data_IF_600049790066
#
_entry.id   IF_600049790066
#
_cell.length_a   1.000
_cell.length_b   1.000
_cell.length_c   1.000
_cell.angle_alpha   90.00
_cell.angle_beta   90.00
_cell.angle_gamma   90.00
#
_symmetry.space_group_name_H-M   'P 1'
#
loop_
_entity.id
_entity.type
_entity.pdbx_description
1 polymer ?
#
# COMPACT_ATOMS: atom_id res chain seq x y z
N UNK A 1 -12.79 3.17 21.84
CA UNK A 1 -11.31 3.75 22.53
C UNK A 1 -10.80 3.26 21.92
N UNK A 2 -10.30 1.47 21.79
CA UNK A 2 -8.64 1.30 21.30
C UNK A 2 -8.48 1.90 19.95
N UNK A 3 -9.41 1.97 18.43
CA UNK A 3 -9.26 2.46 17.72
C UNK A 3 -8.94 3.94 17.60
N UNK A 4 -9.59 4.91 18.38
CA UNK A 4 -9.41 5.87 18.70
C UNK A 4 -7.72 6.63 19.10
N UNK A 5 -7.24 5.07 20.34
CA UNK A 5 -6.04 5.27 20.66
C UNK A 5 -5.00 4.93 19.20
N UNK A 6 -5.33 4.02 18.58
CA UNK A 6 -4.29 4.19 17.52
C UNK A 6 -4.30 4.51 16.52
N UNK A 7 -5.81 5.82 16.22
CA UNK A 7 -5.46 6.74 15.25
C UNK A 7 -4.65 7.74 15.99
N UNK A 8 -5.26 7.90 16.68
CA UNK A 8 -4.06 9.52 17.57
C UNK A 8 -2.68 8.89 17.67
N UNK A 9 -2.13 7.83 17.86
CA UNK A 9 -0.86 7.52 17.90
C UNK A 9 -0.58 7.54 16.34
N UNK A 10 -1.31 6.96 15.68
CA UNK A 10 -0.57 7.45 13.77
C UNK A 10 -0.57 9.00 13.57
N UNK A 11 -1.54 9.52 13.80
CA UNK A 11 -1.45 11.05 13.94
C UNK A 11 0.00 11.94 14.43
N UNK A 12 0.22 10.98 15.79
CA UNK A 12 1.52 11.71 16.72
C UNK A 12 2.84 11.45 15.81
N UNK A 13 2.47 9.86 15.52
CA UNK A 13 4.04 9.51 14.43
C UNK A 13 4.09 10.06 13.36
N UNK A 14 2.80 10.52 12.67
CA UNK A 14 3.41 11.22 11.90
C UNK A 14 3.34 12.67 11.54
N UNK A 15 2.73 13.31 12.72
CA UNK A 15 3.56 14.97 12.77
C UNK A 15 4.94 14.49 13.21
N UNK A 16 5.72 13.86 13.97
CA UNK A 16 7.02 13.56 14.62
C UNK A 16 7.49 13.45 12.97
N UNK A 17 7.39 12.25 12.51
CA UNK A 17 8.02 11.72 11.10
C UNK A 17 8.06 13.49 9.85
N UNK A 18 7.20 14.23 10.05
CA UNK A 18 7.28 15.50 9.76
C UNK A 18 7.86 16.55 9.66
N UNK A 19 8.23 16.50 11.11
CA UNK A 19 8.57 17.52 11.99
C UNK A 19 10.60 16.72 11.46
N UNK A 20 10.67 15.97 11.84
CA UNK A 20 12.23 15.34 11.41
C UNK A 20 12.34 14.68 10.20
N UNK A 21 11.32 14.88 9.64
CA UNK A 21 11.93 14.16 8.27
C UNK A 21 13.08 14.28 7.31
N UNK A 22 13.88 15.16 7.55
CA UNK A 22 15.48 15.86 7.19
C UNK A 22 16.34 14.87 7.80
N UNK A 23 16.24 14.54 9.15
CA UNK A 23 17.35 13.91 9.99
C UNK A 23 16.62 12.52 9.97
N UNK A 24 15.73 11.73 9.79
CA UNK A 24 15.10 10.45 9.38
C UNK A 24 15.85 9.96 7.91
N UNK A 25 15.24 11.26 6.57
CA UNK A 25 15.76 10.93 5.51
C UNK A 25 17.60 10.74 5.73
N UNK A 26 18.46 11.68 6.27
CA UNK A 26 19.56 11.30 5.98
C UNK A 26 20.23 10.09 6.60
N UNK A 27 19.76 9.79 8.01
CA UNK A 27 19.70 8.74 8.59
C UNK A 27 19.42 6.89 7.88
N UNK A 28 18.57 7.13 6.87
CA UNK A 28 17.54 6.47 5.83
C UNK A 28 19.18 6.54 5.10
N UNK A 29 19.49 6.89 4.62
CA UNK A 29 20.49 7.45 3.65
C UNK A 29 21.79 6.76 3.55
N UNK A 30 22.49 6.21 4.56
CA UNK A 30 23.08 5.06 4.92
C UNK A 30 23.01 3.70 4.46
N UNK A 31 21.67 3.74 4.32
CA UNK A 31 21.37 2.23 3.35
C UNK A 31 20.73 2.37 2.13
N UNK A 32 20.14 3.14 2.21
CA UNK A 32 19.57 3.67 0.54
C UNK A 32 20.10 4.45 -0.40
N UNK A 33 21.75 4.81 -0.30
CA UNK A 33 22.59 5.37 -0.96
C UNK A 33 22.45 4.23 -2.20
N UNK A 34 22.60 3.30 -1.85
CA UNK A 34 23.02 2.16 -2.73
C UNK A 34 22.34 2.29 -4.14
N UNK A 35 20.93 2.73 -3.85
CA UNK A 35 19.63 2.86 -4.99
C UNK A 35 19.59 3.89 -4.93
N UNK A 36 20.15 4.64 -4.68
CA UNK A 36 20.21 6.20 -5.26
C UNK A 36 20.89 6.49 -6.27
N UNK A 37 21.85 5.92 -7.06
CA UNK A 37 22.46 5.93 -8.15
C UNK A 37 23.38 7.41 -8.06
N UNK A 38 23.33 8.00 -6.98
CA UNK A 38 24.45 9.48 -6.77
C UNK A 38 23.45 10.57 -7.84
N UNK A 39 22.25 10.37 -7.35
CA UNK A 39 21.16 11.16 -8.64
C UNK A 39 21.22 10.96 -9.59
N UNK A 40 21.70 10.31 -10.64
CA UNK A 40 22.17 10.20 -11.53
C UNK A 40 20.75 9.98 -12.63
N UNK A 41 19.96 8.86 -12.22
CA UNK A 41 18.89 8.53 -12.34
C UNK A 41 17.09 8.53 -11.28
N UNK A 42 16.91 9.31 -11.32
CA UNK A 42 15.95 9.89 -10.31
C UNK A 42 14.46 9.16 -10.20
N UNK A 43 14.06 8.79 -11.82
CA UNK A 43 12.83 8.13 -11.81
C UNK A 43 13.30 6.49 -11.47
N UNK A 44 13.77 5.79 -11.86
CA UNK A 44 14.80 4.80 -11.43
C UNK A 44 14.81 4.51 -9.85
N UNK A 45 15.28 5.27 -9.00
CA UNK A 45 15.50 5.20 -7.95
C UNK A 45 13.96 5.32 -7.11
N UNK A 46 13.23 6.38 -7.39
CA UNK A 46 11.95 6.76 -7.00
C UNK A 46 10.94 5.13 -7.23
N UNK A 47 11.17 4.77 -8.59
CA UNK A 47 10.70 3.17 -9.12
C UNK A 47 10.94 2.06 -8.21
N UNK A 48 12.31 2.23 -7.93
CA UNK A 48 12.73 1.16 -6.86
C UNK A 48 12.47 1.53 -5.10
N UNK A 49 12.70 2.67 -4.93
CA UNK A 49 11.77 3.00 -3.51
C UNK A 49 10.54 2.42 -3.62
N UNK A 50 9.90 2.76 -4.06
CA UNK A 50 8.53 2.37 -4.75
C UNK A 50 8.22 0.95 -4.52
N UNK A 51 8.80 0.04 -5.00
CA UNK A 51 8.10 -1.34 -4.69
C UNK A 51 9.03 -1.91 -3.66
N UNK A 52 10.03 -1.44 -2.30
CA UNK A 52 10.45 -1.99 -1.86
C UNK A 52 9.22 -1.14 -0.98
N UNK A 53 8.51 -0.28 -0.93
CA UNK A 53 7.41 0.42 0.14
C UNK A 53 6.40 -0.08 -0.29
N UNK A 54 6.00 -0.95 -1.68
CA UNK A 54 4.54 -1.97 -1.52
C UNK A 54 5.18 -3.13 -1.41
N UNK A 55 6.24 -3.71 -1.15
CA UNK A 55 6.57 -5.19 -0.42
C UNK A 55 6.44 -5.23 0.70
N UNK A 56 7.19 -4.44 1.53
CA UNK A 56 6.88 -4.46 2.68
C UNK A 56 5.31 -3.98 3.17
N UNK A 57 4.72 -3.63 2.74
CA UNK A 57 3.61 -2.74 2.98
C UNK A 57 2.56 -4.27 2.32
N UNK A 58 2.76 -5.01 1.83
CA UNK A 58 1.93 -6.22 1.47
C UNK A 58 2.69 -7.18 2.16
N UNK A 59 3.66 -7.74 2.61
CA UNK A 59 4.08 -8.14 3.59
C UNK A 59 3.76 -7.95 5.12
N UNK A 60 3.61 -7.05 5.56
CA UNK A 60 3.22 -6.89 6.71
C UNK A 60 1.72 -7.14 6.90
N UNK A 61 1.14 -6.21 5.48
CA UNK A 61 -0.30 -6.84 5.62
C UNK A 61 -0.72 -8.40 5.14
N UNK A 62 -0.17 -9.16 5.11
CA UNK A 62 -0.28 -10.21 4.47
C UNK A 62 0.01 -11.53 6.22
N UNK A 63 0.97 -10.61 6.79
CA UNK A 63 1.28 -11.61 8.08
C UNK A 63 0.00 -10.97 9.32
N UNK A 64 -0.80 -9.83 8.65
CA UNK A 64 -1.34 -9.30 9.99
C UNK A 64 -3.18 -9.72 9.50
N UNK A 65 -3.25 -10.19 8.20
CA UNK A 65 -4.42 -10.35 7.10
C UNK A 65 -4.47 -12.19 6.95
N UNK A 66 -5.72 -12.38 7.51
CA UNK A 66 -5.76 -13.83 6.31
C UNK A 66 -6.49 -13.40 4.74
N UNK A 67 -5.34 -13.69 3.63
CA UNK A 67 -5.56 -13.01 2.54
C UNK A 67 -6.96 -14.36 1.93
N UNK A 68 -6.64 -15.24 2.28
CA UNK A 68 -7.67 -16.21 2.00
C UNK A 68 -9.41 -16.07 2.51
N UNK A 69 -9.70 -15.65 3.71
CA UNK A 69 -10.33 -15.26 4.15
C UNK A 69 -11.11 -14.08 3.74
N UNK A 70 -10.38 -12.99 3.01
CA UNK A 70 -10.99 -11.79 2.81
C UNK A 70 -11.23 -12.22 1.01
N UNK A 71 -10.35 -12.92 0.47
CA UNK A 71 -10.73 -12.95 -0.93
C UNK A 71 -12.22 -13.79 -0.57
N UNK A 72 -12.21 -14.87 0.10
CA UNK A 72 -13.59 -15.24 0.23
C UNK A 72 -14.79 -14.29 0.50
N UNK A 73 -14.61 -13.40 1.53
CA UNK A 73 -15.67 -12.59 2.37
C UNK A 73 -15.74 -11.53 0.48
N UNK A 74 -14.66 -11.61 -0.16
CA UNK A 74 -15.23 -10.57 -1.34
C UNK A 74 -16.34 -11.23 -2.35
N UNK A 75 -15.47 -12.44 -2.40
CA UNK A 75 -16.51 -13.52 -3.24
C UNK A 75 -17.53 -13.86 -2.70
N UNK A 76 -18.10 -14.31 -1.48
CA UNK A 76 -19.33 -14.42 -1.47
C UNK A 76 -19.93 -12.80 -1.23
N UNK A 77 -19.92 -11.49 -1.12
CA UNK A 77 -20.28 -10.52 -1.43
C UNK A 77 -20.38 -10.08 -3.03
N UNK A 78 -19.78 -10.42 -4.01
CA UNK A 78 -19.83 -10.55 -5.19
C UNK A 78 -21.02 -10.94 -5.84
N UNK A 79 -21.10 -12.53 -5.01
CA UNK A 79 -21.97 -13.51 -5.79
C UNK A 79 -23.89 -13.16 -5.07
N UNK A 80 -23.55 -12.69 -4.12
CA UNK A 80 -24.64 -12.20 -3.19
C UNK A 80 -25.20 -10.57 -4.16
N UNK A 81 -24.18 -10.43 -4.23
CA UNK A 81 -24.72 -8.47 -5.42
C UNK A 81 -25.53 -8.91 -6.42
N UNK A 82 -24.79 -9.98 -7.23
CA UNK A 82 -24.90 -10.67 -8.54
C UNK A 82 -26.61 -11.41 -8.43
N UNK A 83 -26.76 -12.02 -7.29
CA UNK A 83 -27.95 -12.86 -7.01
C UNK A 83 -29.19 -11.80 -6.98
N UNK A 84 -28.88 -10.89 -5.95
CA UNK A 84 -29.21 -9.74 -6.01
C UNK A 84 -30.54 -9.30 -7.16
N UNK A 85 -29.09 -8.74 -7.60
CA UNK A 85 -29.34 -8.03 -8.94
C UNK A 85 -30.22 -8.94 -9.93
N UNK A 86 -29.88 -10.16 -9.98
CA UNK A 86 -30.77 -11.26 -11.14
C UNK A 86 -32.15 -11.46 -10.44
N UNK A 87 -32.83 -11.67 -9.40
CA UNK A 87 -33.47 -11.75 -8.62
C UNK A 87 -34.77 -10.37 -8.87
N UNK A 88 -34.07 -9.64 -9.00
CA UNK A 88 -34.94 -7.87 -9.28
C UNK A 88 -35.09 -8.18 -10.37
N UNK A 89 -33.89 -8.55 -11.57
CA UNK A 89 -34.26 -8.65 -13.12
C UNK A 89 -35.44 -9.27 -13.22
N UNK A 90 -35.42 -10.88 -12.87
CA UNK A 90 -36.63 -11.56 -12.85
C UNK A 90 -37.78 -11.33 -11.81
N UNK A 91 -37.93 -10.38 -11.25
CA UNK A 91 -39.12 -10.16 -10.58
C UNK A 91 -39.46 -10.84 -9.74
N UNK A 92 -38.40 -11.92 -8.87
CA UNK A 92 -38.85 -12.60 -8.20
C UNK A 92 -38.72 -12.56 -6.59
N UNK A 93 -39.90 -12.00 -6.23
CA UNK A 93 -39.86 -11.49 -4.56
C UNK A 93 -39.69 -12.34 -3.86
N UNK A 94 -39.58 -13.58 -3.73
CA UNK A 94 -39.45 -15.03 -3.42
C UNK A 94 -37.66 -15.09 -2.75
N UNK A 95 -36.94 -14.93 -3.51
CA UNK A 95 -35.70 -14.96 -3.87
C UNK A 95 -35.28 -13.41 -3.26
N UNK A 96 -36.29 -12.22 -3.60
CA UNK A 96 -35.30 -11.12 -3.13
C UNK A 96 -35.73 -10.90 -1.56
N UNK A 97 -36.97 -11.73 -0.70
CA UNK A 97 -36.97 -11.38 0.40
C UNK A 97 -36.05 -12.30 1.21
N UNK A 98 -35.67 -13.65 0.61
CA UNK A 98 -34.91 -14.61 1.05
C UNK A 98 -33.04 -13.58 1.16
N UNK A 99 -32.22 -12.99 0.11
CA UNK A 99 -31.71 -12.12 -0.24
C UNK A 99 -31.39 -11.29 1.04
N UNK A 100 -32.90 -10.35 1.50
CA UNK A 100 -32.87 -9.62 1.87
C UNK A 100 -32.58 -9.80 3.71
N UNK A 101 -33.15 -11.01 4.15
CA UNK A 101 -32.75 -11.73 5.03
C UNK A 101 -31.05 -11.89 5.22
N UNK A 102 -30.61 -12.55 4.60
CA UNK A 102 -29.15 -12.83 4.40
C UNK A 102 -28.59 -11.34 4.36
N UNK A 103 -29.15 -10.36 4.02
CA UNK A 103 -28.27 -8.41 3.72
C UNK A 103 -27.18 -8.64 5.19
N UNK A 104 -28.32 -8.52 6.55
CA UNK A 104 -27.08 -8.35 7.74
C UNK A 104 -26.05 -9.08 7.96
N UNK A 105 -25.85 -9.93 7.63
CA UNK A 105 -24.96 -10.75 7.66
C UNK A 105 -23.63 -10.51 6.87
N UNK A 106 -23.93 -10.64 5.47
CA UNK A 106 -22.96 -9.76 4.24
C UNK A 106 -22.54 -8.32 5.06
N UNK A 107 -23.62 -7.56 5.65
CA UNK A 107 -23.07 -6.15 5.99
C UNK A 107 -22.16 -6.51 7.40
N UNK A 108 -22.38 -7.47 8.07
CA UNK A 108 -21.42 -8.25 9.09
C UNK A 108 -20.16 -8.43 8.75
N UNK A 109 -19.95 -9.13 7.71
CA UNK A 109 -18.89 -9.61 7.20
C UNK A 109 -17.92 -8.45 6.69
N UNK A 110 -18.75 -7.82 5.59
CA UNK A 110 -17.94 -6.17 4.53
C UNK A 110 -17.49 -5.16 6.21
N UNK A 111 -18.25 -5.29 6.98
CA UNK A 111 -17.63 -4.20 8.53
C UNK A 111 -16.22 -5.06 9.38
N UNK A 112 -16.50 -6.55 9.16
CA UNK A 112 -15.24 -7.24 9.77
C UNK A 112 -13.59 -6.82 9.02
N UNK A 113 -14.39 -7.16 7.75
CA UNK A 113 -13.27 -6.93 6.90
C UNK A 113 -12.76 -5.06 6.43
N UNK A 114 -13.41 -4.45 6.92
CA UNK A 114 -12.74 -2.78 7.02
C UNK A 114 -12.50 -2.76 8.61
N UNK A 115 -13.12 -2.97 9.61
CA UNK A 115 -12.19 -3.43 10.99
C UNK A 115 -11.05 -4.04 10.88
N UNK A 116 -10.36 -4.79 10.03
CA UNK A 116 -9.31 -5.80 9.87
C UNK A 116 -8.72 -4.67 9.13
N UNK A 117 -8.85 -4.21 8.28
CA UNK A 117 -7.92 -3.46 7.62
C UNK A 117 -7.53 -1.86 8.39
N UNK A 118 -8.59 -1.13 9.27
CA UNK A 118 -8.20 0.04 9.81
C UNK A 118 -6.96 -0.52 11.21
N UNK A 119 -7.46 -2.05 11.60
CA UNK A 119 -5.91 -1.81 12.05
C UNK A 119 -4.90 -2.29 11.44
N UNK A 120 -4.87 -2.58 10.37
CA UNK A 120 -3.33 -3.09 9.79
C UNK A 120 -2.68 -1.35 9.29
N UNK A 121 -3.65 -0.49 8.92
CA UNK A 121 -3.37 0.67 8.35
C UNK A 121 -2.37 1.24 9.43
N UNK A 122 -2.77 1.31 10.68
CA UNK A 122 -1.77 2.30 11.62
C UNK A 122 -0.27 2.11 11.62
N UNK A 123 -0.27 0.25 11.08
CA UNK A 123 1.03 -0.08 11.17
C UNK A 123 1.95 -0.20 9.93
N UNK A 124 0.86 -0.04 8.55
CA UNK A 124 1.26 0.43 7.27
C UNK A 124 2.15 1.16 7.22
N UNK A 125 1.60 2.22 8.03
CA UNK A 125 2.30 3.96 7.92
C UNK A 125 3.21 4.17 8.93
N UNK A 126 3.45 3.41 9.80
CA UNK A 126 5.06 3.52 10.79
C UNK A 126 5.90 3.40 9.73
N UNK A 127 5.82 1.90 8.98
CA UNK A 127 6.83 1.45 8.14
C UNK A 127 6.95 2.18 6.82
N UNK A 128 5.45 3.16 5.99
CA UNK A 128 5.81 4.07 4.81
C UNK A 128 6.39 5.48 4.95
N UNK A 129 6.15 5.82 5.93
CA UNK A 129 6.32 7.30 6.46
C UNK A 129 7.74 7.19 6.53
N UNK A 130 8.70 6.81 7.14
CA UNK A 130 10.64 6.83 7.61
C UNK A 130 10.78 6.63 5.62
N UNK A 131 10.40 5.51 5.01
CA UNK A 131 10.44 5.75 3.39
C UNK A 131 10.08 6.90 2.55
N UNK A 132 8.98 7.51 3.23
CA UNK A 132 8.68 8.47 2.47
C UNK A 132 9.46 9.91 2.95
N UNK A 133 10.02 10.19 4.12
CA UNK A 133 10.52 10.83 4.51
C UNK A 133 12.56 10.68 4.07
N UNK A 134 12.58 9.63 3.71
CA UNK A 134 14.08 9.22 2.57
C UNK A 134 13.99 9.74 0.95
N UNK A 135 12.70 9.22 0.62
CA UNK A 135 12.70 9.63 -0.99
C UNK A 135 12.58 11.66 -1.07
N UNK A 136 11.58 11.92 0.21
CA UNK A 136 11.91 13.71 0.04
C UNK A 136 13.21 13.98 0.61
N UNK A 137 14.33 13.24 1.28
CA UNK A 137 15.83 13.76 1.73
C UNK A 137 15.69 13.53 0.13
N UNK A 138 16.61 12.42 -0.48
CA UNK A 138 16.83 12.35 -1.77
C UNK A 138 16.55 13.14 -2.65
N UNK A 139 15.10 13.88 -3.00
CA UNK A 139 15.29 14.84 -3.87
C UNK A 139 15.40 16.00 -3.18
N UNK A 140 16.10 16.45 -1.68
CA UNK A 140 16.28 17.79 -1.42
C UNK A 140 17.19 18.62 -2.34
N UNK A 141 16.81 19.47 -2.12
CA UNK A 141 17.81 21.13 -3.06
C UNK A 141 17.95 22.05 -2.44
N UNK A 142 19.20 21.66 -1.64
CA UNK A 142 19.70 22.75 -0.76
C UNK A 142 19.77 22.23 0.93
N UNK A 143 19.85 23.31 1.69
CA UNK A 143 19.60 22.65 2.89
C UNK A 143 18.21 22.89 3.53
N UNK A 144 17.59 22.08 4.32
CA UNK A 144 16.52 22.38 5.12
C UNK A 144 16.72 21.74 7.04
N UNK A 145 16.28 22.47 8.06
CA UNK A 145 16.66 22.26 8.85
C UNK A 145 18.14 22.01 9.26
N UNK A 146 19.14 22.23 8.63
CA UNK A 146 20.35 22.00 8.98
C UNK A 146 20.77 20.36 8.35
N UNK A 147 20.07 20.11 7.54
CA UNK A 147 20.25 19.09 6.63
C UNK A 147 20.47 19.06 5.37
N UNK A 148 21.42 19.38 4.55
CA UNK A 148 21.90 19.62 3.23
C UNK A 148 21.64 18.28 2.42
N UNK A 149 21.05 18.58 1.35
CA UNK A 149 21.01 17.96 -0.03
C UNK A 149 22.14 17.10 -0.55
N UNK A 150 22.24 16.08 -0.71
CA UNK A 150 23.45 15.46 -1.46
C UNK A 150 23.51 15.13 -3.02
N UNK A 151 22.08 15.00 -3.30
CA UNK A 151 21.64 14.57 -4.75
C UNK A 151 21.74 15.53 -5.53
N UNK A 152 21.15 16.51 -5.02
CA UNK A 152 20.39 17.81 -6.24
C UNK A 152 20.84 18.98 -5.48
N UNK A 153 21.39 19.56 -6.82
CA UNK A 153 21.48 21.36 -6.21
C UNK A 153 20.45 22.21 -6.93
N UNK A 154 20.60 23.51 -6.77
CA UNK A 154 20.11 24.62 -7.55
C UNK A 154 20.27 24.56 -8.95
N UNK A 155 21.66 24.65 -9.42
CA UNK A 155 22.25 24.41 -10.55
C UNK A 155 21.72 22.56 -11.16
N UNK A 156 21.64 21.56 -11.29
CA UNK A 156 21.29 19.95 -11.18
C UNK A 156 20.21 19.57 -10.12
N UNK A 157 19.02 20.22 -10.83
CA UNK A 157 17.46 19.77 -10.07
C UNK A 157 17.11 18.79 -10.35
N UNK A 158 16.14 17.89 -9.40
CA UNK A 158 15.99 16.07 -9.60
C UNK A 158 14.62 16.58 -11.01
N UNK A 159 15.09 16.63 -12.22
CA UNK A 159 14.36 16.26 -13.81
C UNK A 159 14.11 14.78 -13.64
N UNK A 160 12.71 14.76 -14.63
CA UNK A 160 12.19 13.79 -14.96
C UNK A 160 12.18 13.74 -16.65
N UNK A 161 12.64 12.90 -17.33
CA UNK A 161 11.70 13.33 -19.03
C UNK A 161 11.29 12.33 -18.72
N UNK A 162 9.55 13.05 -18.79
CA UNK A 162 8.32 11.78 -19.23
C UNK A 162 7.82 11.76 -20.56
N UNK A 163 6.96 11.23 -21.04
CA UNK A 163 6.41 11.09 -22.28
C UNK A 163 5.88 12.16 -22.32
N UNK A 164 5.00 13.00 -21.56
CA UNK A 164 4.29 14.51 -22.17
C UNK A 164 4.39 15.48 -21.62
N UNK A 165 6.09 15.64 -20.69
CA UNK A 165 6.48 16.26 -19.66
C UNK A 165 7.90 16.26 -19.96
N UNK A 166 9.03 17.00 -21.31
CA UNK A 166 10.25 17.19 -20.87
C UNK A 166 11.00 17.78 -19.64
N UNK A 167 11.61 17.64 -18.55
CA UNK A 167 11.93 18.36 -18.03
C UNK A 167 11.25 18.38 -16.80
N UNK A 168 10.66 17.45 -15.93
CA UNK A 168 9.37 17.77 -15.40
C UNK A 168 10.36 17.97 -13.73
N UNK A 169 10.11 18.53 -12.94
CA UNK A 169 10.53 18.68 -11.99
C UNK A 169 10.08 18.25 -10.85
N UNK A 170 10.60 17.27 -10.21
CA UNK A 170 10.50 15.99 -9.36
C UNK A 170 10.03 17.21 -8.06
N UNK A 171 10.82 18.04 -7.54
CA UNK A 171 10.58 18.83 -6.37
C UNK A 171 9.94 19.58 -6.23
N UNK A 172 9.07 20.33 -7.64
CA UNK A 172 7.63 21.23 -7.81
C UNK A 172 6.71 20.75 -6.72
N UNK A 173 5.94 20.95 -6.89
CA UNK A 173 4.56 21.14 -5.82
C UNK A 173 3.38 21.43 -6.79
N UNK A 174 2.61 20.10 -7.08
CA UNK A 174 1.41 20.49 -8.04
C UNK A 174 -0.07 20.90 -7.25
N UNK A 175 -0.36 21.79 -7.41
CA UNK A 175 -1.72 22.14 -6.79
C UNK A 175 -1.36 22.90 -5.41
N UNK A 176 0.13 23.35 -5.24
CA UNK A 176 0.57 24.30 -4.42
C UNK A 176 0.54 23.17 -2.66
N UNK A 177 -0.05 22.08 -2.62
CA UNK A 177 0.27 21.11 -1.82
C UNK A 177 1.03 19.66 -1.82
N UNK A 178 0.77 19.22 -3.08
CA UNK A 178 1.26 17.88 -3.22
C UNK A 178 2.61 17.44 -4.23
N UNK A 179 3.68 17.22 -3.80
CA UNK A 179 4.94 17.21 -4.37
C UNK A 179 4.75 16.43 -5.92
N UNK A 180 5.46 16.80 -6.89
CA UNK A 180 5.05 16.38 -8.28
C UNK A 180 5.37 14.50 -8.07
N UNK A 181 6.67 14.38 -7.17
CA UNK A 181 7.31 12.83 -7.65
C UNK A 181 6.07 11.61 -7.10
N UNK A 182 5.31 12.21 -6.55
CA UNK A 182 4.39 11.12 -5.98
C UNK A 182 3.23 10.89 -6.97
N UNK A 183 3.38 11.37 -8.19
CA UNK A 183 2.29 11.24 -9.34
C UNK A 183 3.11 10.49 -9.71
N UNK A 184 4.30 10.25 -10.51
CA UNK A 184 5.54 8.98 -11.06
C UNK A 184 5.41 8.30 -10.27
N UNK A 185 5.26 7.75 -8.47
CA UNK A 185 5.30 7.31 -7.77
C UNK A 185 4.18 6.44 -7.82
N UNK A 186 3.03 7.11 -8.10
CA UNK A 186 1.60 6.07 -7.81
C UNK A 186 1.09 5.68 -9.35
N UNK A 187 1.79 6.27 -10.40
CA UNK A 187 1.40 5.76 -11.67
C UNK A 187 2.65 4.33 -11.62
N UNK A 188 3.22 4.34 -11.33
CA UNK A 188 4.12 3.20 -11.38
C UNK A 188 4.44 2.34 -10.00
N UNK A 189 3.78 2.55 -8.79
CA UNK A 189 2.94 1.69 -7.85
C UNK A 189 1.52 1.27 -7.77
N UNK A 190 0.80 1.62 -8.48
CA UNK A 190 -0.76 0.81 -8.88
C UNK A 190 -0.30 -0.26 -9.63
N UNK A 191 -0.01 -0.33 -10.76
CA UNK A 191 0.11 -1.85 -11.69
C UNK A 191 1.52 -2.53 -10.97
N UNK A 192 2.77 -2.11 -9.96
CA UNK A 192 2.72 -3.18 -9.23
C UNK A 192 2.33 -3.61 -7.96
N UNK A 193 1.53 -3.01 -7.39
CA UNK A 193 0.92 -3.26 -6.37
C UNK A 193 -0.10 -4.00 -6.54
N UNK A 194 -0.76 -4.23 -7.97
CA UNK A 194 -1.45 -5.00 -8.07
C UNK A 194 -0.74 -6.19 -8.85
N UNK A 195 -0.02 -6.57 -9.29
CA UNK A 195 1.14 -7.70 -9.59
C UNK A 195 1.41 -8.36 -8.47
N UNK A 196 2.28 -7.83 -7.34
CA UNK A 196 2.38 -7.94 -6.11
C UNK A 196 1.33 -9.15 -5.32
N UNK A 197 0.15 -8.44 -5.07
CA UNK A 197 -1.47 -8.92 -4.37
C UNK A 197 -1.17 -9.82 -4.93
N UNK A 198 -0.98 -10.35 -6.25
CA UNK A 198 -2.27 -11.20 -7.27
C UNK A 198 -0.67 -12.58 -7.10
N UNK A 199 0.45 -11.89 -6.83
CA UNK A 199 1.60 -13.18 -6.82
C UNK A 199 1.72 -13.52 -5.45
N UNK A 200 1.24 -13.05 -4.59
CA UNK A 200 1.02 -13.05 -2.60
C UNK A 200 0.05 -14.07 -2.70
N UNK A 201 -0.99 -14.02 -3.27
CA UNK A 201 -2.45 -14.54 -3.06
C UNK A 201 -1.79 -15.67 -3.00
N UNK A 202 -1.30 -15.90 -4.69
CA UNK A 202 -0.82 -17.23 -5.72
C UNK A 202 -0.13 -18.54 -4.50
N UNK A 203 1.22 -17.61 -3.88
CA UNK A 203 1.74 -18.24 -2.96
C UNK A 203 0.97 -18.77 -2.03
N UNK A 204 0.26 -17.69 -1.46
CA UNK A 204 -0.40 -18.22 0.05
C UNK A 204 -1.75 -19.37 -0.13
N UNK A 205 -2.02 -19.71 -1.00
CA UNK A 205 -2.91 -20.14 -2.17
C UNK A 205 -2.05 -21.91 -2.19
N UNK A 206 -1.03 -21.83 -2.91
CA UNK A 206 -0.11 -22.85 -3.05
C UNK A 206 0.12 -23.81 -1.85
N UNK A 207 0.87 -22.61 -0.48
CA UNK A 207 0.98 -23.16 0.57
C UNK A 207 0.10 -23.88 1.01
N UNK A 208 -1.03 -23.26 0.97
CA UNK A 208 -2.21 -23.90 1.78
C UNK A 208 -2.62 -24.97 1.08
N UNK A 209 -2.57 -24.99 -0.25
CA UNK A 209 -2.91 -26.62 -1.01
C UNK A 209 -2.13 -27.37 -0.76
N UNK A 210 -0.52 -26.89 -0.63
CA UNK A 210 0.08 -27.99 -0.47
C UNK A 210 0.26 -28.85 1.50
N UNK A 211 -0.76 -28.16 2.06
CA UNK A 211 -0.83 -28.56 3.66
C UNK A 211 -1.57 -29.36 3.51
N UNK A 212 -3.37 -29.15 3.21
CA UNK A 212 -4.23 -29.78 2.87
C UNK A 212 -3.85 -30.94 1.98
N UNK A 213 -3.01 -30.98 1.19
CA UNK A 213 -2.56 -32.46 0.58
C UNK A 213 -1.49 -33.19 1.48
N UNK A 214 -0.36 -32.84 2.86
CA UNK A 214 -0.21 -33.65 3.77
C UNK A 214 -1.10 -33.89 4.80
N UNK A 215 -2.36 -33.16 4.89
CA UNK A 215 -3.02 -33.95 6.08
C UNK A 215 -4.34 -34.53 5.36
N UNK A 216 -4.60 -34.31 4.07
CA UNK A 216 -5.18 -35.79 3.25
C UNK A 216 -4.31 -36.86 3.47
N UNK A 217 -2.88 -37.05 3.19
CA UNK A 217 -1.83 -38.37 2.93
C UNK A 217 -1.83 -38.35 4.67
N UNK A 218 -1.60 -38.27 5.96
CA UNK A 218 -1.64 -38.28 7.04
C UNK A 218 -2.80 -39.04 7.45
N UNK A 219 -4.18 -38.99 6.79
CA UNK A 219 -5.44 -39.19 7.54
C UNK A 219 -6.09 -40.47 6.61
N UNK A 220 -4.66 -40.75 5.20
CA UNK A 220 -5.14 -42.02 4.52
C UNK A 220 -4.12 -43.09 5.18
N UNK A 221 -3.37 -42.61 6.43
CA UNK A 221 -2.04 -43.72 6.80
C UNK A 221 -2.98 -43.97 7.91
N UNK A 222 -3.64 -43.43 8.87
CA UNK A 222 -4.40 -43.89 9.87
C UNK A 222 -5.16 -44.66 9.83
#
# INVERSE_FOLDING_TARGET
SKTMFGMMAVLVVMMVVMMFRAQIGSALDVVFKYIAFDGKYPVLTLIIAGVIMITFSTVIRSLMTDPIKMARNQQIQSDFNKEFRQARIENNLFKMKKLQEMQPQIMAMSMEASTQQMKVMPISMIVLLPVYAWVWYFLLVGDFNGVTGQYFTAENPPLADIPWSPGFDLNSTIMGFFPSWIIIYTMVSLPIGQIENRLIRFLFLKRDLKRLDLEVKRAEIE
#
